data_IF_510281167494
#
_entry.id   IF_510281167494
#
_cell.length_a   1.000
_cell.length_b   1.000
_cell.length_c   1.000
_cell.angle_alpha   90.00
_cell.angle_beta   90.00
_cell.angle_gamma   90.00
#
_symmetry.space_group_name_H-M   'P 1'
#
loop_
_entity.id
_entity.type
_entity.pdbx_description
1 polymer ?
#
# COMPACT_ATOMS: atom_id res chain seq x y z
N UNK A 1 10.57 -23.84 -50.80
CA UNK A 1 9.85 -23.88 -49.76
C UNK A 1 9.20 -24.82 -49.10
N UNK A 2 9.95 -25.34 -47.97
CA UNK A 2 9.28 -26.37 -46.81
C UNK A 2 8.25 -26.27 -46.66
N UNK A 3 7.35 -27.61 -46.90
CA UNK A 3 5.97 -27.57 -46.28
C UNK A 3 6.02 -27.98 -44.92
N UNK A 4 5.73 -27.41 -44.08
CA UNK A 4 5.32 -27.46 -42.84
C UNK A 4 4.13 -28.20 -42.53
N UNK A 5 3.49 -28.19 -43.09
CA UNK A 5 2.54 -28.97 -43.31
C UNK A 5 2.48 -30.71 -43.50
N UNK A 6 3.75 -30.95 -44.25
CA UNK A 6 4.01 -32.27 -44.49
C UNK A 6 5.18 -33.09 -42.78
N UNK A 7 5.11 -32.75 -42.40
CA UNK A 7 5.71 -32.46 -40.92
C UNK A 7 4.82 -33.16 -39.50
N UNK A 8 3.68 -31.84 -39.98
CA UNK A 8 2.22 -32.77 -38.89
C UNK A 8 1.61 -33.75 -39.15
N UNK A 9 1.54 -33.97 -40.77
CA UNK A 9 1.40 -34.98 -41.26
C UNK A 9 2.00 -36.74 -41.10
N UNK A 10 2.98 -36.33 -41.43
CA UNK A 10 3.78 -37.99 -40.69
C UNK A 10 3.76 -38.78 -39.74
N UNK A 11 3.19 -37.89 -38.32
CA UNK A 11 3.10 -38.01 -36.91
C UNK A 11 1.42 -39.16 -37.12
N UNK A 12 1.29 -40.19 -35.94
CA UNK A 12 0.52 -40.87 -35.86
C UNK A 12 -0.65 -40.16 -35.17
N UNK A 13 -1.85 -40.06 -35.41
CA UNK A 13 -3.19 -39.35 -34.90
C UNK A 13 -3.28 -39.15 -33.16
N UNK A 14 -2.68 -40.28 -32.51
CA UNK A 14 -2.91 -40.21 -30.75
C UNK A 14 -1.83 -39.21 -30.70
N UNK A 15 -0.23 -38.92 -31.01
CA UNK A 15 0.38 -37.64 -31.32
C UNK A 15 -0.06 -36.51 -31.56
N UNK A 16 -0.66 -36.40 -32.67
CA UNK A 16 -1.15 -35.26 -32.86
C UNK A 16 -2.29 -34.23 -31.57
N UNK A 17 -3.40 -35.39 -31.12
CA UNK A 17 -4.38 -35.13 -30.47
C UNK A 17 -3.21 -34.58 -29.08
N UNK A 18 -2.11 -35.44 -28.62
CA UNK A 18 -1.45 -35.27 -27.32
C UNK A 18 -0.32 -33.74 -27.68
N UNK A 19 -0.34 -33.55 -29.06
CA UNK A 19 0.24 -32.00 -29.26
C UNK A 19 -0.49 -30.60 -28.64
N UNK A 20 -2.18 -31.16 -29.22
CA UNK A 20 -3.36 -30.20 -29.84
C UNK A 20 -3.19 -30.30 -27.82
N UNK A 21 -3.22 -31.11 -26.94
CA UNK A 21 -3.57 -30.97 -25.77
C UNK A 21 -2.78 -30.47 -24.76
N UNK A 22 -1.02 -30.33 -25.43
CA UNK A 22 0.17 -29.61 -24.78
C UNK A 22 0.01 -28.41 -25.33
N UNK A 23 -0.39 -28.04 -26.70
CA UNK A 23 -0.50 -26.37 -26.80
C UNK A 23 -1.67 -25.58 -26.02
N UNK A 24 -2.89 -26.35 -25.66
CA UNK A 24 -3.52 -25.84 -25.12
C UNK A 24 -3.18 -25.88 -23.10
N UNK A 25 -2.59 -26.61 -22.87
CA UNK A 25 -2.14 -26.42 -21.58
C UNK A 25 -1.56 -25.23 -21.51
N UNK A 26 -0.09 -25.47 -22.29
CA UNK A 26 0.81 -24.38 -22.53
C UNK A 26 0.36 -22.83 -22.43
N UNK A 27 -0.96 -23.02 -23.51
CA UNK A 27 -1.50 -21.15 -23.78
C UNK A 27 -2.56 -21.20 -22.46
N UNK A 28 -2.91 -21.77 -21.59
CA UNK A 28 -3.71 -21.86 -20.56
C UNK A 28 -2.52 -21.50 -19.60
N UNK A 29 -1.58 -22.44 -18.99
CA UNK A 29 -0.53 -21.49 -18.19
C UNK A 29 0.15 -20.34 -18.15
N UNK A 30 0.53 -19.94 -19.92
CA UNK A 30 0.63 -18.56 -19.84
C UNK A 30 0.04 -17.66 -19.76
N UNK A 31 -1.34 -17.68 -20.11
CA UNK A 31 -2.16 -16.58 -19.42
C UNK A 31 -2.67 -16.60 -18.12
N UNK A 32 -2.29 -17.31 -17.38
CA UNK A 32 -2.34 -17.91 -15.78
C UNK A 32 -1.16 -17.29 -15.83
N UNK A 33 -0.54 -16.99 -15.91
CA UNK A 33 0.91 -16.86 -15.51
C UNK A 33 0.86 -14.96 -15.57
N UNK A 34 0.64 -14.61 -16.75
CA UNK A 34 0.11 -13.21 -17.16
C UNK A 34 -0.63 -12.59 -16.20
N UNK A 35 -1.90 -13.28 -15.97
CA UNK A 35 -3.16 -12.69 -15.13
C UNK A 35 -2.42 -13.07 -13.17
N UNK A 36 -1.74 -13.88 -12.97
CA UNK A 36 -1.11 -13.56 -11.94
C UNK A 36 -0.33 -12.50 -11.06
N UNK A 37 0.56 -12.14 -12.37
CA UNK A 37 1.06 -10.89 -12.17
C UNK A 37 0.73 -9.88 -12.25
N UNK A 38 -0.20 -9.45 -12.78
CA UNK A 38 -1.29 -8.78 -12.82
C UNK A 38 -2.01 -8.27 -11.26
N UNK A 39 -2.73 -9.42 -10.96
CA UNK A 39 -3.43 -9.75 -9.57
C UNK A 39 -2.39 -9.37 -8.44
N UNK A 40 -1.04 -9.38 -9.00
CA UNK A 40 -0.61 -9.41 -8.11
C UNK A 40 -0.04 -7.49 -7.45
N UNK A 41 0.34 -7.04 -9.08
CA UNK A 41 0.61 -5.70 -8.76
C UNK A 41 -0.83 -4.71 -8.32
N UNK A 42 -2.05 -5.19 -8.69
CA UNK A 42 -3.81 -4.42 -7.99
C UNK A 42 -3.36 -4.52 -7.04
N UNK A 43 -3.18 -5.93 -6.84
CA UNK A 43 -2.89 -6.04 -5.01
C UNK A 43 -2.60 -5.26 -4.16
N UNK A 44 -1.33 -5.22 -4.73
CA UNK A 44 -0.25 -4.28 -3.83
C UNK A 44 -0.53 -2.83 -3.70
N UNK A 45 -1.04 -2.43 -5.40
CA UNK A 45 -1.27 -0.76 -5.30
C UNK A 45 -2.71 -0.14 -4.41
N UNK A 46 -3.62 -1.47 -4.58
CA UNK A 46 -4.71 -1.23 -3.98
C UNK A 46 -4.61 -1.06 -1.92
N UNK A 47 -3.33 -1.84 -1.60
CA UNK A 47 -3.04 -2.08 -0.46
C UNK A 47 -2.10 -0.68 -0.18
N UNK A 48 -1.29 -0.02 -0.84
CA UNK A 48 -0.83 1.10 -0.97
C UNK A 48 -1.25 2.11 -0.17
N UNK A 49 -3.17 2.30 -1.82
CA UNK A 49 -3.72 3.17 -2.10
C UNK A 49 -4.84 3.34 -0.46
N UNK A 50 -5.05 2.19 0.24
CA UNK A 50 -6.03 2.30 1.35
C UNK A 50 -4.83 2.85 2.63
N UNK A 51 -3.39 2.12 2.66
CA UNK A 51 -2.83 2.95 3.57
C UNK A 51 -2.57 4.37 3.94
N UNK A 52 -2.36 5.05 2.28
CA UNK A 52 -2.38 6.14 2.03
C UNK A 52 -3.64 7.32 2.23
N UNK A 53 -4.90 6.60 2.18
CA UNK A 53 -6.32 7.19 2.64
C UNK A 53 -6.74 7.36 4.06
N UNK A 54 -6.10 6.29 4.80
CA UNK A 54 -5.90 5.65 6.42
C UNK A 54 -4.96 7.54 6.99
N UNK A 55 -4.15 7.74 5.95
CA UNK A 55 -2.87 8.49 6.43
C UNK A 55 -3.35 9.88 6.37
N UNK A 56 -4.14 9.54 4.79
CA UNK A 56 -5.23 11.11 4.28
C UNK A 56 -6.18 11.53 5.63
N UNK A 57 -6.86 10.66 6.42
CA UNK A 57 -7.42 10.60 7.12
C UNK A 57 -7.09 11.31 8.35
N UNK A 58 -5.85 10.96 8.55
CA UNK A 58 -5.40 11.62 10.01
C UNK A 58 -4.77 13.14 9.51
N UNK A 59 -4.40 12.88 8.74
CA UNK A 59 -4.17 14.54 7.97
C UNK A 59 -4.81 15.69 8.05
N UNK A 60 -6.16 15.08 7.51
CA UNK A 60 -6.98 16.19 7.68
C UNK A 60 -7.63 16.45 9.08
N UNK A 61 -7.67 15.53 10.47
CA UNK A 61 -7.53 15.93 11.69
C UNK A 61 -5.98 17.14 11.65
N UNK A 62 -4.89 17.00 11.65
CA UNK A 62 -4.19 17.95 11.43
C UNK A 62 -4.59 19.52 10.37
N UNK A 63 -4.79 19.42 9.59
CA UNK A 63 -5.51 20.28 8.94
C UNK A 63 -6.90 21.70 9.69
N UNK A 64 -7.80 19.91 9.93
CA UNK A 64 -8.97 21.06 11.13
C UNK A 64 -7.98 21.99 12.51
N UNK A 65 -6.84 21.27 12.95
CA UNK A 65 -7.13 21.97 13.97
C UNK A 65 -5.67 23.12 13.95
N UNK A 66 -5.19 23.25 12.71
CA UNK A 66 -4.46 24.27 11.66
C UNK A 66 -4.84 25.61 11.14
N UNK A 67 -5.98 25.47 11.15
CA UNK A 67 -7.07 25.89 10.45
C UNK A 67 -8.12 26.97 12.05
N UNK A 68 -7.74 26.01 12.98
CA UNK A 68 -7.77 26.75 13.98
C UNK A 68 -7.21 28.00 14.83
N UNK A 69 -5.83 27.83 14.33
CA UNK A 69 -4.80 28.87 15.05
C UNK A 69 -4.94 29.80 13.79
N UNK A 70 -4.77 29.55 11.83
CA UNK A 70 -4.72 30.65 11.15
C UNK A 70 -6.40 30.93 10.54
N UNK A 71 -6.63 32.51 11.13
CA UNK A 71 -7.97 32.84 11.14
C UNK A 71 -9.01 34.06 11.99
N UNK A 72 -8.49 34.04 13.15
CA UNK A 72 -8.70 34.46 14.45
C UNK A 72 -9.62 34.00 14.54
N UNK A 73 -9.87 32.51 14.89
CA UNK A 73 -11.10 31.60 15.30
C UNK A 73 -10.71 31.05 16.85
N UNK A 74 -10.99 32.07 18.08
CA UNK A 74 -11.51 31.66 18.73
C UNK A 74 -10.23 31.45 19.70
N UNK A 75 -8.85 32.03 19.75
CA UNK A 75 -7.75 32.61 20.83
C UNK A 75 -6.52 31.00 20.95
N UNK A 76 -6.76 30.31 19.96
CA UNK A 76 -6.13 28.91 20.28
C UNK A 76 -4.67 29.31 20.03
N UNK A 77 -3.48 29.10 20.79
CA UNK A 77 -1.97 28.90 20.27
C UNK A 77 -1.86 27.84 19.72
N UNK A 78 -0.90 27.94 18.52
CA UNK A 78 -0.75 26.75 17.97
C UNK A 78 0.59 25.32 18.81
N UNK A 79 0.57 26.07 19.80
CA UNK A 79 1.18 24.76 20.98
C UNK A 79 -0.05 23.98 21.42
N UNK A 80 -1.35 24.83 21.79
CA UNK A 80 -2.37 23.94 22.12
C UNK A 80 -3.33 23.17 21.00
N UNK A 81 -2.88 23.71 19.68
CA UNK A 81 -3.60 23.40 18.56
C UNK A 81 -2.99 21.78 18.04
N UNK A 82 -1.82 21.78 18.34
CA UNK A 82 -0.42 20.88 17.94
C UNK A 82 -1.29 19.76 18.68
N UNK A 83 -1.08 20.47 20.69
CA UNK A 83 -1.43 19.04 21.37
C UNK A 83 -2.87 18.31 21.20
N UNK A 84 -3.75 19.15 20.92
CA UNK A 84 -5.40 18.68 20.83
C UNK A 84 -5.32 17.89 19.39
N UNK A 85 -4.53 18.40 18.23
CA UNK A 85 -4.36 17.26 17.07
C UNK A 85 -4.09 15.83 17.45
N UNK A 86 -2.57 15.90 18.43
CA UNK A 86 -2.01 14.88 18.70
C UNK A 86 -2.41 13.96 19.79
N UNK A 87 -3.34 14.26 20.86
CA UNK A 87 -4.02 13.74 21.50
C UNK A 87 -5.09 12.63 20.31
N UNK A 88 -6.10 13.51 19.65
CA UNK A 88 -6.55 12.64 18.38
C UNK A 88 -6.47 11.16 17.39
N UNK A 89 -5.00 12.13 17.39
CA UNK A 89 -4.47 11.18 16.37
C UNK A 89 -3.80 10.26 17.45
N UNK A 90 -2.97 9.88 18.35
CA UNK A 90 -2.59 9.05 19.61
C UNK A 90 -4.02 8.00 19.54
N UNK A 91 -5.56 8.13 19.89
CA UNK A 91 -6.23 7.75 20.21
C UNK A 91 -6.60 6.51 18.82
N UNK A 92 -6.36 7.10 17.73
CA UNK A 92 -7.06 6.69 16.21
C UNK A 92 -6.55 5.45 16.45
N UNK A 93 -7.28 4.18 16.06
CA UNK A 93 -6.86 2.97 15.67
C UNK A 93 -7.48 2.27 14.24
N UNK A 94 -6.82 2.06 13.86
CA UNK A 94 -7.27 1.50 12.33
C UNK A 94 -6.81 -0.68 12.20
N UNK A 95 -7.63 -0.99 11.28
CA UNK A 95 -7.75 -2.38 11.25
C UNK A 95 -7.32 -3.51 12.82
N UNK A 96 -8.32 -2.95 13.74
CA UNK A 96 -8.44 -3.40 15.20
C UNK A 96 -7.88 -2.72 16.04
N UNK A 97 -5.79 -2.98 15.49
CA UNK A 97 -5.02 -2.66 16.52
C UNK A 97 -4.33 -1.66 15.66
N UNK A 98 -4.18 -1.40 14.45
CA UNK A 98 -2.99 -0.72 13.95
C UNK A 98 -2.80 1.12 14.57
N UNK A 99 -2.38 1.78 14.14
CA UNK A 99 -1.38 3.18 15.05
C UNK A 99 -0.77 4.29 13.90
N UNK A 100 -0.99 4.82 14.42
CA UNK A 100 -0.54 5.91 13.59
C UNK A 100 0.77 6.60 14.65
N UNK A 101 1.87 7.10 13.85
CA UNK A 101 2.97 7.75 14.48
C UNK A 101 3.22 9.06 14.17
N UNK A 102 3.94 10.42 14.23
CA UNK A 102 4.28 11.43 13.77
C UNK A 102 5.99 11.67 13.81
N UNK A 103 6.81 12.04 13.43
CA UNK A 103 8.17 12.09 13.35
C UNK A 103 8.46 13.63 12.61
N UNK A 104 9.54 14.12 13.42
CA UNK A 104 9.38 15.80 12.13
C UNK A 104 10.63 15.73 11.41
N UNK A 105 10.84 16.40 10.72
CA UNK A 105 11.78 16.34 9.65
C UNK A 105 13.31 15.76 10.37
N UNK A 106 13.70 16.50 10.97
CA UNK A 106 14.84 16.38 12.36
C UNK A 106 14.42 14.92 12.99
N UNK A 107 15.22 13.88 12.02
CA UNK A 107 14.66 12.26 12.45
C UNK A 107 13.79 12.12 14.12
N UNK A 108 13.09 13.00 14.51
CA UNK A 108 12.80 12.87 16.06
C UNK A 108 11.12 12.55 16.11
N UNK A 109 10.94 12.00 16.83
CA UNK A 109 9.64 11.13 17.23
C UNK A 109 8.62 11.66 17.58
N UNK A 110 7.89 12.84 17.34
CA UNK A 110 6.72 14.01 17.78
C UNK A 110 5.88 12.84 18.41
N UNK A 111 5.17 12.11 18.33
CA UNK A 111 3.94 10.97 19.07
C UNK A 111 4.07 9.62 18.50
N UNK A 112 4.33 8.55 19.45
CA UNK A 112 3.97 6.92 19.39
C UNK A 112 3.25 6.67 20.22
N UNK A 113 1.95 6.32 20.22
CA UNK A 113 1.22 5.71 20.80
C UNK A 113 1.17 4.70 21.95
N UNK A 114 2.29 3.39 21.20
CA UNK A 114 2.15 2.17 22.12
C UNK A 114 3.53 2.68 22.89
N UNK A 115 4.21 3.73 22.33
CA UNK A 115 5.62 3.60 22.79
C UNK A 115 6.37 5.56 22.97
N UNK A 116 5.14 5.62 24.08
CA UNK A 116 5.49 7.31 24.56
C UNK A 116 6.91 7.65 25.02
N UNK A 117 7.76 6.62 25.22
CA UNK A 117 9.10 7.26 25.68
C UNK A 117 9.70 7.23 24.97
N UNK A 118 9.65 6.92 23.41
CA UNK A 118 10.03 7.53 22.50
C UNK A 118 10.10 8.75 21.82
N UNK A 119 8.94 9.54 22.72
CA UNK A 119 8.01 10.75 22.36
C UNK A 119 9.30 12.21 22.55
N UNK A 120 9.97 12.98 21.63
CA UNK A 120 11.09 14.10 21.64
C UNK A 120 12.53 13.08 21.41
N UNK A 121 12.31 11.96 21.85
CA UNK A 121 13.99 11.20 21.10
C UNK A 121 14.12 11.88 19.56
N UNK A 122 15.46 11.61 19.34
CA UNK A 122 16.20 11.72 17.96
C UNK A 122 16.75 10.44 17.40
N UNK A 123 16.40 9.96 16.59
CA UNK A 123 16.44 8.86 15.75
C UNK A 123 18.20 9.26 15.56
N UNK A 124 19.24 8.20 16.57
CA UNK A 124 20.29 8.23 16.11
C UNK A 124 20.61 7.69 14.61
N UNK A 125 20.61 8.16 13.54
CA UNK A 125 21.17 7.23 12.49
C UNK A 125 22.41 6.63 12.56
N UNK A 126 22.57 4.92 12.14
CA UNK A 126 23.70 4.47 12.35
C UNK A 126 24.09 4.58 11.23
#
# INVERSE_FOLDING_TARGET
MTNKASLLTRMSIGKRLWLLVGVAVLGIGYLTAVFLIDLRSRTLEERQTATRQLVETAVSVLEKYHALTVGGGGGWSEASAQKAALDVIQSLRYDKTNYFWINDATPKMVMHPIRPELNGQGFKRQ
#
